data_IF_230479078293
#
_entry.id   IF_230479078293
#
_cell.length_a   1.000
_cell.length_b   1.000
_cell.length_c   1.000
_cell.angle_alpha   90.00
_cell.angle_beta   90.00
_cell.angle_gamma   90.00
#
_symmetry.space_group_name_H-M   'P 1'
#
loop_
_entity.id
_entity.type
_entity.pdbx_description
1 polymer ?
#
# COMPACT_ATOMS: atom_id res chain seq x y z
N UNK A 1 -11.55 -22.83 -18.92
CA UNK A 1 -11.91 -21.58 -18.98
C UNK A 1 -11.05 -21.26 -20.32
N UNK A 2 -11.98 -20.60 -21.23
CA UNK A 2 -11.48 -19.88 -22.79
C UNK A 2 -11.10 -18.78 -22.10
N UNK A 3 -9.59 -18.43 -22.37
CA UNK A 3 -9.12 -16.71 -21.71
C UNK A 3 -9.22 -15.73 -23.12
N UNK A 4 -9.45 -16.57 -24.07
CA UNK A 4 -9.89 -15.36 -25.63
C UNK A 4 -11.07 -14.40 -25.45
N UNK A 5 -11.86 -14.96 -24.46
CA UNK A 5 -13.06 -14.44 -24.23
C UNK A 5 -13.25 -13.13 -23.17
N UNK A 6 -12.13 -13.47 -22.13
CA UNK A 6 -11.78 -12.62 -21.16
C UNK A 6 -11.23 -11.66 -21.62
N UNK A 7 -11.95 -10.47 -22.29
CA UNK A 7 -11.16 -8.95 -22.59
C UNK A 7 -11.40 -8.22 -21.20
N UNK A 8 -10.46 -8.74 -19.97
CA UNK A 8 -10.71 -8.13 -18.57
C UNK A 8 -9.63 -7.04 -19.05
N UNK A 9 -9.55 -6.34 -18.95
CA UNK A 9 -8.55 -5.24 -18.87
C UNK A 9 -9.10 -3.81 -17.33
N UNK A 10 -8.26 -4.39 -16.13
CA UNK A 10 -8.10 -3.91 -15.33
C UNK A 10 -8.51 -4.38 -14.05
N UNK A 11 -8.93 -3.29 -12.91
CA UNK A 11 -9.35 -3.99 -11.59
C UNK A 11 -10.99 -4.65 -11.52
N UNK A 12 -11.01 -5.86 -11.06
CA UNK A 12 -12.95 -6.80 -11.08
C UNK A 12 -13.09 -6.02 -9.86
N UNK A 13 -13.81 -5.23 -9.57
CA UNK A 13 -14.46 -4.87 -7.77
C UNK A 13 -15.03 -6.04 -7.30
N UNK A 14 -15.65 -6.55 -6.20
CA UNK A 14 -16.25 -7.85 -5.76
C UNK A 14 -17.55 -7.44 -5.89
N UNK A 15 -18.28 -6.38 -6.49
CA UNK A 15 -19.60 -6.43 -7.32
C UNK A 15 -19.78 -6.84 -8.38
N UNK A 16 -18.92 -7.03 -9.29
CA UNK A 16 -18.48 -7.17 -10.63
C UNK A 16 -19.56 -8.67 -11.00
N UNK A 17 -20.21 -8.77 -11.93
CA UNK A 17 -20.91 -9.95 -12.77
C UNK A 17 -19.95 -10.73 -13.11
N UNK A 18 -18.80 -10.29 -13.33
CA UNK A 18 -16.93 -10.93 -14.27
C UNK A 18 -17.02 -11.75 -12.86
N UNK A 19 -16.93 -11.61 -11.78
CA UNK A 19 -16.52 -12.17 -11.00
C UNK A 19 -17.16 -14.01 -10.48
N UNK A 20 -18.27 -14.24 -11.21
CA UNK A 20 -19.14 -15.30 -11.39
C UNK A 20 -19.62 -15.63 -10.41
N UNK A 21 -19.67 -15.23 -9.35
CA UNK A 21 -20.38 -15.34 -8.01
C UNK A 21 -19.30 -15.42 -6.63
N UNK A 22 -18.48 -15.05 -7.03
CA UNK A 22 -17.03 -15.30 -5.84
C UNK A 22 -16.93 -13.51 -5.75
N UNK A 23 -18.34 -12.60 -4.62
CA UNK A 23 -18.38 -11.73 -4.19
C UNK A 23 -17.17 -11.14 -3.15
N UNK A 24 -16.26 -12.24 -2.75
CA UNK A 24 -15.28 -12.01 -1.83
C UNK A 24 -14.22 -11.43 -2.37
N UNK A 25 -13.86 -11.75 -3.74
CA UNK A 25 -12.16 -11.47 -4.60
C UNK A 25 -12.29 -10.20 -4.91
N UNK A 26 -11.38 -9.34 -5.04
CA UNK A 26 -10.78 -8.43 -5.45
C UNK A 26 -9.62 -8.94 -6.54
N UNK A 27 -9.89 -9.26 -7.89
CA UNK A 27 -9.08 -10.12 -9.02
C UNK A 27 -8.18 -8.13 -9.71
N UNK A 28 -7.18 -9.01 -9.43
CA UNK A 28 -6.64 -6.86 -10.58
C UNK A 28 -5.94 -8.05 -11.94
N UNK A 29 -6.24 -7.66 -13.13
CA UNK A 29 -5.63 -8.13 -14.36
C UNK A 29 -4.96 -7.06 -15.01
N UNK A 30 -3.52 -7.47 -15.20
CA UNK A 30 -2.58 -6.06 -16.10
C UNK A 30 -1.91 -6.74 -17.12
N UNK A 31 -2.28 -5.94 -18.18
CA UNK A 31 -1.50 -6.15 -19.38
C UNK A 31 -0.22 -6.76 -19.74
N UNK A 32 0.58 -7.16 -19.02
CA UNK A 32 1.90 -7.25 -19.29
C UNK A 32 2.04 -9.25 -19.65
N UNK A 33 2.73 -9.65 -20.23
CA UNK A 33 3.05 -11.40 -20.57
C UNK A 33 3.09 -12.50 -19.15
N UNK A 34 2.71 -11.87 -18.36
CA UNK A 34 2.50 -12.81 -16.84
C UNK A 34 1.40 -12.33 -16.39
N UNK A 35 0.42 -13.27 -16.65
CA UNK A 35 -0.91 -13.18 -15.80
C UNK A 35 -0.72 -13.87 -14.44
N UNK A 36 -0.16 -12.64 -13.36
CA UNK A 36 0.03 -13.09 -12.26
C UNK A 36 -1.55 -13.13 -11.21
N UNK A 37 -1.58 -14.37 -11.32
CA UNK A 37 -2.91 -15.09 -10.64
C UNK A 37 -2.72 -14.60 -8.90
N UNK A 38 -2.37 -13.42 -8.64
CA UNK A 38 -2.19 -12.62 -7.04
C UNK A 38 -3.24 -13.54 -6.34
N UNK A 39 -2.51 -14.61 -5.75
CA UNK A 39 -2.57 -15.45 -4.59
C UNK A 39 -4.14 -16.48 -4.84
N UNK A 40 -4.18 -16.32 -6.32
CA UNK A 40 -6.43 -16.92 -6.42
C UNK A 40 -7.11 -16.12 -5.44
N UNK A 41 -6.82 -14.46 -5.16
CA UNK A 41 -7.70 -13.47 -4.50
C UNK A 41 -7.76 -14.10 -3.08
N UNK A 42 -6.49 -14.60 -2.29
CA UNK A 42 -6.51 -14.88 -0.95
C UNK A 42 -6.05 -13.42 -0.37
N UNK A 43 -5.34 -12.55 -1.11
CA UNK A 43 -5.35 -11.21 -0.41
C UNK A 43 -6.42 -10.18 -0.61
N UNK A 44 -7.46 -10.52 -1.34
CA UNK A 44 -9.09 -9.58 -1.65
C UNK A 44 -9.01 -9.20 -0.52
N UNK A 45 -9.17 -9.92 0.77
CA UNK A 45 -9.31 -9.66 2.24
C UNK A 45 -8.76 -8.70 2.79
N UNK A 46 -7.91 -7.88 2.21
CA UNK A 46 -6.58 -7.17 2.84
C UNK A 46 -7.49 -5.60 1.91
N UNK A 47 -7.44 -5.77 0.29
CA UNK A 47 -7.52 -4.51 -0.35
C UNK A 47 -9.46 -4.19 -0.04
N UNK A 48 -9.91 -5.28 0.11
CA UNK A 48 -11.43 -5.28 1.04
C UNK A 48 -11.36 -3.98 1.94
N UNK A 49 -10.81 -4.90 2.85
CA UNK A 49 -10.81 -4.07 4.45
C UNK A 49 -9.92 -2.71 4.08
N UNK A 50 -8.77 -2.48 3.23
CA UNK A 50 -8.41 -0.56 3.01
C UNK A 50 -9.52 -0.02 2.17
N UNK A 51 -10.09 -0.89 1.55
CA UNK A 51 -11.15 0.01 0.72
C UNK A 51 -12.43 0.64 1.18
N UNK A 52 -13.17 -0.43 2.16
CA UNK A 52 -14.44 -0.41 2.73
C UNK A 52 -14.72 -0.31 3.64
N UNK A 53 -13.78 -0.85 4.41
CA UNK A 53 -13.63 -0.09 6.27
C UNK A 53 -12.58 0.62 6.87
N UNK A 54 -11.62 1.09 5.92
CA UNK A 54 -10.82 2.14 5.96
C UNK A 54 -9.30 1.00 7.06
N UNK A 55 -9.27 0.30 7.05
CA UNK A 55 -8.36 -0.74 7.76
C UNK A 55 -7.72 -0.98 7.00
N UNK A 56 -5.91 -1.56 8.15
CA UNK A 56 -4.98 -2.43 7.42
C UNK A 56 -5.17 -3.20 8.15
N UNK A 57 -5.19 -4.55 7.23
CA UNK A 57 -5.15 -5.78 8.55
C UNK A 57 -3.35 -6.37 7.96
N UNK A 58 -3.10 -6.78 8.96
CA UNK A 58 -1.75 -8.18 8.83
C UNK A 58 -2.40 -9.18 9.11
N UNK A 59 -1.29 -9.86 9.11
CA UNK A 59 -1.49 -11.46 9.16
C UNK A 59 -0.74 -11.86 10.45
N UNK A 60 -1.31 -12.76 11.13
CA UNK A 60 -0.43 -13.16 12.48
C UNK A 60 -0.16 -14.82 12.18
N UNK A 61 0.89 -14.90 12.97
CA UNK A 61 1.39 -16.31 12.96
C UNK A 61 1.73 -16.78 13.90
N UNK A 62 1.11 -17.65 14.78
CA UNK A 62 1.21 -18.31 16.45
C UNK A 62 2.32 -18.70 16.57
N UNK A 63 3.46 -19.13 15.58
CA UNK A 63 4.98 -19.11 16.15
C UNK A 63 5.90 -18.08 15.11
N UNK A 64 5.26 -16.96 14.13
CA UNK A 64 6.82 -16.32 13.78
C UNK A 64 5.99 -14.61 13.80
N UNK A 65 4.49 -14.40 14.63
CA UNK A 65 4.65 -13.07 14.76
C UNK A 65 3.52 -12.53 13.63
N UNK A 66 3.64 -11.20 13.42
CA UNK A 66 3.01 -10.23 12.52
C UNK A 66 3.54 -10.39 11.14
N UNK A 67 2.93 -10.09 10.02
CA UNK A 67 3.02 -10.05 8.90
C UNK A 67 2.22 -8.93 7.78
N UNK A 68 3.52 -7.79 7.12
CA UNK A 68 2.72 -6.53 6.59
C UNK A 68 3.61 -6.20 5.30
N UNK A 69 3.30 -6.41 4.41
CA UNK A 69 2.06 -6.45 3.54
C UNK A 69 1.74 -7.97 4.02
N UNK A 70 0.27 -8.44 4.38
CA UNK A 70 -0.51 -9.67 4.98
C UNK A 70 -0.19 -10.75 3.32
N UNK A 71 -0.17 -11.52 4.55
CA UNK A 71 0.03 -12.81 3.29
C UNK A 71 -1.24 -14.13 3.94
N UNK A 72 -1.39 -14.69 2.98
CA UNK A 72 -2.47 -15.77 3.08
C UNK A 72 -1.81 -17.34 4.02
N UNK A 73 -0.87 -17.24 3.76
CA UNK A 73 0.34 -18.28 4.61
C UNK A 73 1.30 -17.57 5.42
N UNK A 74 1.69 -17.91 6.35
CA UNK A 74 3.12 -17.37 6.79
C UNK A 74 4.37 -18.14 5.89
N UNK A 75 5.26 -16.81 5.60
CA UNK A 75 6.47 -17.37 4.72
C UNK A 75 7.51 -18.33 5.62
N UNK A 76 7.43 -18.09 6.66
CA UNK A 76 8.39 -19.04 7.70
C UNK A 76 8.45 -20.46 7.47
N UNK A 77 6.87 -20.48 7.94
CA UNK A 77 6.46 -22.11 8.41
C UNK A 77 5.65 -22.53 6.98
N UNK A 78 5.19 -21.71 6.15
CA UNK A 78 4.15 -21.98 5.15
C UNK A 78 2.79 -22.25 5.64
N UNK A 79 2.73 -22.62 6.92
CA UNK A 79 1.25 -22.63 7.53
C UNK A 79 0.27 -21.39 6.83
N UNK A 80 -1.18 -22.24 6.47
CA UNK A 80 -2.63 -21.41 6.42
C UNK A 80 -2.98 -21.62 7.96
N UNK A 81 -2.48 -21.84 8.88
CA UNK A 81 -3.30 -20.99 9.66
C UNK A 81 -2.67 -19.61 10.34
N UNK A 82 -3.23 -18.62 9.76
CA UNK A 82 -2.49 -17.31 10.22
C UNK A 82 -4.04 -16.34 10.27
N UNK A 83 -4.16 -15.60 11.53
CA UNK A 83 -5.36 -15.25 12.18
C UNK A 83 -5.25 -12.85 11.18
N UNK A 84 -5.96 -12.74 10.65
CA UNK A 84 -6.01 -11.62 10.55
C UNK A 84 -6.67 -10.37 11.44
N UNK A 85 -5.45 -10.02 11.59
CA UNK A 85 -5.85 -9.03 13.15
C UNK A 85 -5.85 -7.29 12.18
N UNK A 86 -6.93 -6.20 13.08
CA UNK A 86 -6.56 -4.93 12.30
C UNK A 86 -5.14 -4.45 13.15
N UNK A 87 -4.60 -3.81 12.21
CA UNK A 87 -3.16 -3.62 12.76
C UNK A 87 -3.47 -1.89 12.57
N UNK A 88 -4.64 -0.91 12.13
CA UNK A 88 -4.57 0.04 11.76
C UNK A 88 -3.93 1.37 12.73
N UNK A 89 -3.95 1.12 13.84
CA UNK A 89 -3.66 1.76 15.39
C UNK A 89 -2.02 1.69 15.40
N UNK A 90 -1.65 0.85 14.98
CA UNK A 90 0.24 0.31 15.28
C UNK A 90 0.98 1.52 15.02
N UNK A 91 1.88 2.12 15.74
CA UNK A 91 2.97 3.00 15.43
C UNK A 91 3.51 2.57 13.92
N UNK A 92 3.59 4.05 13.11
CA UNK A 92 4.19 3.52 12.03
C UNK A 92 5.55 4.36 11.92
N UNK A 93 6.85 3.79 10.82
CA UNK A 93 7.45 5.17 10.48
C UNK A 93 8.48 4.89 9.27
N UNK A 94 8.82 5.85 8.75
CA UNK A 94 9.33 5.30 7.31
C UNK A 94 10.76 5.12 8.17
N UNK A 95 10.73 3.20 7.27
CA UNK A 95 12.47 2.59 7.29
C UNK A 95 13.25 3.33 6.67
N UNK A 96 12.74 3.51 5.54
CA UNK A 96 13.58 3.95 4.55
C UNK A 96 12.85 4.41 3.18
N UNK A 97 13.18 5.62 2.37
CA UNK A 97 12.39 5.98 1.66
C UNK A 97 13.08 6.47 0.07
N UNK A 98 12.54 6.74 -1.09
CA UNK A 98 13.28 7.05 -2.64
C UNK A 98 11.97 8.06 -2.87
N UNK A 99 12.75 9.26 -3.55
CA UNK A 99 11.74 10.44 -4.47
C UNK A 99 11.67 9.69 -5.67
N UNK A 100 10.35 9.53 -6.24
CA UNK A 100 10.43 8.48 -7.43
C UNK A 100 9.97 9.86 -8.69
N UNK A 101 10.56 10.04 -9.57
CA UNK A 101 10.90 10.89 -10.29
C UNK A 101 10.11 10.43 -11.66
N UNK A 102 10.57 9.17 -11.85
CA UNK A 102 9.58 8.08 -13.23
C UNK A 102 9.30 7.24 -12.43
N UNK A 103 8.22 6.61 -12.72
CA UNK A 103 7.27 5.72 -12.43
C UNK A 103 6.23 5.07 -13.62
N UNK A 104 5.71 4.14 -13.59
CA UNK A 104 5.07 2.79 -14.65
C UNK A 104 3.67 3.64 -14.72
N UNK A 105 2.95 3.74 -15.53
CA UNK A 105 1.42 4.37 -15.86
C UNK A 105 0.52 4.82 -15.05
N UNK A 106 0.23 3.55 -13.82
CA UNK A 106 -0.49 3.91 -12.61
C UNK A 106 -0.01 4.88 -11.51
N UNK A 107 1.29 5.34 -11.62
CA UNK A 107 1.61 6.74 -10.78
C UNK A 107 2.53 7.37 -11.35
N UNK A 108 2.31 7.79 -12.91
CA UNK A 108 2.51 8.36 -14.01
C UNK A 108 2.50 10.26 -13.53
N UNK A 109 1.12 10.49 -13.01
CA UNK A 109 0.99 11.65 -12.62
C UNK A 109 1.14 12.06 -11.38
N UNK A 110 1.22 11.07 -10.19
CA UNK A 110 1.59 11.47 -9.20
C UNK A 110 3.50 12.08 -8.99
N UNK A 111 4.02 11.98 -9.78
CA UNK A 111 5.56 12.09 -10.31
C UNK A 111 5.81 13.39 -9.93
N UNK A 112 6.73 14.05 -9.33
CA UNK A 112 7.47 13.19 -7.96
C UNK A 112 6.90 12.88 -7.15
N UNK A 113 6.57 11.88 -6.49
CA UNK A 113 6.23 11.28 -4.98
C UNK A 113 7.27 10.42 -4.49
N UNK A 114 7.12 10.80 -3.29
CA UNK A 114 7.65 9.59 -1.90
C UNK A 114 7.28 8.32 -2.34
N UNK A 115 8.15 6.68 -2.82
CA UNK A 115 7.92 5.64 -2.19
C UNK A 115 8.44 5.37 -1.02
N UNK A 116 7.56 5.11 0.33
CA UNK A 116 8.00 4.85 1.05
C UNK A 116 8.23 3.51 1.98
N UNK A 117 9.16 2.89 2.49
CA UNK A 117 8.83 1.25 3.39
C UNK A 117 8.76 1.68 4.73
N UNK A 118 7.25 1.53 5.09
CA UNK A 118 6.93 1.57 6.50
C UNK A 118 6.79 0.28 7.39
N UNK A 119 7.78 0.71 8.37
CA UNK A 119 7.62 -0.36 9.55
C UNK A 119 6.37 0.24 10.33
N UNK A 120 5.69 -0.64 10.60
CA UNK A 120 4.71 -1.11 11.63
C UNK A 120 4.80 -1.63 12.41
N UNK A 121 4.33 -1.01 13.66
CA UNK A 121 4.58 -2.42 15.11
C UNK A 121 5.41 -3.16 14.82
N UNK A 122 5.55 -4.22 15.50
CA UNK A 122 6.26 -5.54 15.57
C UNK A 122 6.43 -6.13 13.70
N UNK A 123 5.76 -5.83 13.02
CA UNK A 123 5.38 -6.54 11.88
C UNK A 123 6.94 -6.82 11.37
N UNK A 124 7.13 -8.07 10.88
CA UNK A 124 8.49 -8.68 10.43
C UNK A 124 9.03 -8.02 9.02
N UNK A 125 8.24 -7.07 8.66
CA UNK A 125 8.18 -7.09 7.08
C UNK A 125 7.39 -5.30 6.62
N UNK A 126 8.18 -4.72 5.95
CA UNK A 126 7.65 -3.29 5.75
C UNK A 126 6.82 -3.36 4.21
N UNK A 127 6.00 -2.27 4.59
CA UNK A 127 4.87 -2.12 3.49
C UNK A 127 5.24 -1.08 2.48
N UNK A 128 5.43 -0.71 1.03
CA UNK A 128 5.66 -0.03 0.45
C UNK A 128 4.38 0.78 0.27
N UNK A 129 4.21 1.93 -0.06
CA UNK A 129 3.47 3.11 -0.10
C UNK A 129 3.93 4.18 -0.17
N UNK A 130 2.50 5.21 -0.76
CA UNK A 130 3.08 6.68 -1.18
C UNK A 130 3.36 7.11 0.45
N UNK A 131 4.03 8.11 0.27
CA UNK A 131 3.77 9.01 1.82
C UNK A 131 4.41 10.51 1.06
N UNK A 132 3.73 10.93 2.03
CA UNK A 132 3.48 12.47 1.56
C UNK A 132 3.66 13.29 2.92
N UNK A 133 4.09 14.85 2.45
CA UNK A 133 4.86 15.72 3.11
C UNK A 133 3.37 16.75 4.04
N UNK A 134 2.66 16.39 2.63
CA UNK A 134 1.13 17.82 3.35
C UNK A 134 0.17 16.66 2.67
N UNK A 135 -1.31 17.02 2.99
CA UNK A 135 -2.40 16.69 2.34
C UNK A 135 -2.30 17.81 0.90
N UNK A 136 -2.34 19.16 0.99
CA UNK A 136 -2.05 19.95 0.00
C UNK A 136 -0.98 19.64 -0.66
N UNK A 137 -1.07 19.22 -2.35
CA UNK A 137 -0.42 18.79 -3.45
C UNK A 137 0.70 19.84 -3.56
N UNK A 138 -0.01 21.14 -3.72
CA UNK A 138 1.61 22.39 -4.19
C UNK A 138 2.54 22.68 -2.87
N UNK A 139 1.75 22.38 -1.78
CA UNK A 139 2.97 22.51 -0.68
C UNK A 139 3.62 21.40 -1.01
N UNK A 140 3.30 20.04 -0.33
CA UNK A 140 3.77 18.94 -0.65
C UNK A 140 4.93 18.95 -1.58
N UNK A 141 4.33 18.97 -3.39
CA UNK A 141 5.17 18.94 -4.67
C UNK A 141 6.32 20.18 -3.61
N UNK A 142 6.40 21.44 -3.09
CA UNK A 142 7.41 22.01 -2.62
C UNK A 142 7.95 21.89 -1.97
N UNK A 143 7.72 20.95 -0.94
CA UNK A 143 8.62 20.43 0.28
C UNK A 143 9.51 19.24 0.01
N UNK A 144 8.83 18.50 -1.04
CA UNK A 144 9.66 17.13 -1.94
C UNK A 144 11.15 18.13 -3.09
N UNK A 145 10.36 18.81 -3.47
CA UNK A 145 11.83 19.85 -4.21
C UNK A 145 12.68 20.48 -3.06
N UNK A 146 12.29 21.38 -2.34
CA UNK A 146 13.47 21.16 -1.23
C UNK A 146 13.91 20.38 -0.44
N UNK A 147 13.40 18.95 -0.27
CA UNK A 147 14.18 17.96 0.06
C UNK A 147 15.24 17.56 -0.57
N UNK A 148 14.92 17.08 -1.89
CA UNK A 148 15.82 17.09 -3.23
C UNK A 148 16.86 17.89 -3.67
N UNK A 149 16.82 19.28 -3.12
CA UNK A 149 17.77 20.28 -3.65
C UNK A 149 18.81 20.65 -2.39
N UNK A 150 18.51 20.12 -0.90
CA UNK A 150 18.97 20.40 -0.01
C UNK A 150 19.23 19.07 0.18
N UNK A 151 18.96 18.10 -0.51
CA UNK A 151 19.56 16.39 0.08
C UNK A 151 19.44 15.63 1.23
N UNK A 152 18.34 16.38 1.76
CA UNK A 152 18.01 16.22 3.11
C UNK A 152 16.95 14.56 3.38
N UNK A 153 16.84 14.41 1.88
CA UNK A 153 15.75 13.04 1.67
C UNK A 153 16.15 11.84 3.25
N UNK A 154 17.39 11.49 3.41
CA UNK A 154 17.91 10.71 4.59
C UNK A 154 17.23 10.64 5.60
N UNK A 155 16.69 12.21 6.10
CA UNK A 155 16.36 12.73 7.31
C UNK A 155 14.51 11.76 7.35
N UNK A 156 14.08 11.59 6.55
CA UNK A 156 13.00 10.67 6.13
C UNK A 156 12.72 9.58 7.06
N UNK A 157 13.95 8.84 7.25
CA UNK A 157 14.32 7.50 7.83
C UNK A 157 14.18 7.78 9.82
N UNK A 158 13.34 6.88 9.72
CA UNK A 158 12.79 7.17 11.36
C UNK A 158 11.13 7.77 11.28
N UNK A 159 11.13 8.91 10.45
CA UNK A 159 10.04 9.97 10.56
C UNK A 159 8.36 9.32 11.09
N UNK A 160 7.92 9.32 12.07
CA UNK A 160 6.70 9.12 12.34
C UNK A 160 5.85 9.05 11.15
N UNK A 161 4.42 8.59 11.01
CA UNK A 161 3.82 8.56 10.13
C UNK A 161 2.26 7.96 10.54
N UNK A 162 0.92 8.16 9.73
CA UNK A 162 0.23 7.93 9.83
C UNK A 162 -0.76 7.55 8.24
N UNK A 163 -1.41 6.36 8.53
CA UNK A 163 -2.43 6.12 7.50
C UNK A 163 -3.48 7.29 6.69
N UNK A 164 -3.45 6.95 5.88
CA UNK A 164 -4.54 8.16 5.56
C UNK A 164 -5.21 7.13 4.19
N UNK A 165 -6.66 7.22 3.97
CA UNK A 165 -7.43 6.18 2.98
C UNK A 165 -7.97 7.09 2.09
N UNK A 166 -8.04 6.87 0.60
CA UNK A 166 -8.36 7.66 -0.17
C UNK A 166 -10.35 7.08 -0.33
N UNK A 167 -10.50 8.64 -0.53
CA UNK A 167 -12.32 8.47 -0.52
C UNK A 167 -13.08 7.32 -1.20
N UNK A 168 -12.24 7.62 -2.63
CA UNK A 168 -12.81 6.52 -3.33
C UNK A 168 -12.15 5.40 -4.24
N UNK A 169 -12.15 4.50 -3.49
CA UNK A 169 -11.21 3.33 -3.52
C UNK A 169 -11.22 2.80 -4.85
N UNK A 170 -10.17 2.24 -4.96
CA UNK A 170 -9.94 1.33 -6.41
C UNK A 170 -9.61 -0.11 -6.65
N UNK A 171 -9.77 -0.62 -4.82
CA UNK A 171 -9.40 -1.93 -4.70
C UNK A 171 -7.61 -2.09 -4.71
N UNK A 172 -7.31 -1.28 -4.65
CA UNK A 172 -5.59 -1.29 -5.00
C UNK A 172 -4.60 -1.36 -3.72
N UNK A 173 -3.19 -1.26 -3.71
CA UNK A 173 -2.25 -0.26 -2.58
C UNK A 173 -2.23 0.78 -3.13
N UNK A 174 -2.86 1.50 -4.02
CA UNK A 174 -2.92 3.28 -3.98
C UNK A 174 -4.57 3.82 -2.82
N UNK A 175 -5.17 2.80 -2.25
CA UNK A 175 -6.30 2.78 -1.39
C UNK A 175 -6.06 3.75 -0.06
N UNK A 176 -4.53 3.40 0.03
CA UNK A 176 -3.76 4.10 1.31
C UNK A 176 -2.90 4.72 0.75
N UNK A 177 -2.03 5.95 1.35
CA UNK A 177 -0.95 6.45 1.38
C UNK A 177 -0.78 7.17 3.09
N UNK A 178 0.67 7.64 3.71
CA UNK A 178 1.02 8.03 4.56
C UNK A 178 1.29 9.30 4.75
N UNK A 179 1.14 9.98 5.78
CA UNK A 179 1.75 11.06 6.21
C UNK A 179 2.01 11.49 6.64
N UNK A 180 3.26 12.26 6.98
CA UNK A 180 4.32 12.45 7.79
C UNK A 180 3.89 13.29 9.06
N UNK A 181 4.18 13.10 10.73
CA UNK A 181 3.47 14.22 11.06
C UNK A 181 4.26 14.50 12.50
N UNK A 182 5.53 14.67 11.84
CA UNK A 182 6.19 15.35 12.79
C UNK A 182 6.31 17.24 11.95
N UNK A 183 5.79 17.34 12.70
CA UNK A 183 5.51 18.88 12.48
C UNK A 183 6.51 19.96 12.46
N UNK A 184 7.29 20.04 13.41
CA UNK A 184 8.71 20.67 13.45
C UNK A 184 9.20 20.48 12.27
N UNK A 185 9.63 18.97 11.79
CA UNK A 185 10.90 19.04 11.22
C UNK A 185 9.88 19.24 9.88
N UNK A 186 8.95 18.71 9.55
CA UNK A 186 7.84 19.85 8.32
C UNK A 186 8.00 21.46 8.17
N UNK A 187 8.22 21.97 9.15
CA UNK A 187 8.31 23.01 9.02
C UNK A 187 9.53 24.14 8.82
N UNK A 188 10.32 23.05 8.76
CA UNK A 188 11.71 23.27 8.18
C UNK A 188 11.88 23.14 7.00
N UNK A 189 10.73 22.70 6.25
CA UNK A 189 11.05 22.47 4.65
C UNK A 189 9.80 23.01 3.75
N UNK A 190 8.57 24.11 4.41
CA UNK A 190 8.38 24.84 4.83
C UNK A 190 9.17 26.16 3.75
#
# INVERSE_FOLDING_TARGET
MDTKKLNVKGIVRPESKRLMGHPEYVVSIRDYTTYQFKPYGRNSKYFRALAEEKKILATKCKRHGFFLPPRPFCPDCQSPDVEWVDYTNQPAQVKTASICKFAGKAFLDETPFLLGFIQMGEAKTVMSSVVKLSEDPTENTRMLNKLMDTRRYMELNGRKVEPRFIPHPQYTVRDIYFIVTDKEWLNTLK
#
